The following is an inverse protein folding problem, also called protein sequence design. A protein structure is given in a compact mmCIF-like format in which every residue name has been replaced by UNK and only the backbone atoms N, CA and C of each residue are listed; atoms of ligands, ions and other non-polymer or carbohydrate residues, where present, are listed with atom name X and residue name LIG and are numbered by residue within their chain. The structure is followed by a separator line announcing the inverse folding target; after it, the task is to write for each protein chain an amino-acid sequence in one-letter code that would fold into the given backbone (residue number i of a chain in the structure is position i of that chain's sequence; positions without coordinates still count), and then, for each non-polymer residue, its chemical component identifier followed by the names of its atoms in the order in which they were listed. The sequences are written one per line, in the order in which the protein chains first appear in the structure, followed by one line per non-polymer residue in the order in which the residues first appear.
data_IF_099070541655
#
_entry.id   IF_099070541655
#
_cell.length_a   1.000
_cell.length_b   1.000
_cell.length_c   1.000
_cell.angle_alpha   90.00
_cell.angle_beta   90.00
_cell.angle_gamma   90.00
#
_symmetry.space_group_name_H-M   'P 1'
#
loop_
_entity.id
_entity.type
_entity.pdbx_description
1 polymer ?
#
# COMPACT_ATOMS: atom_id res chain seq x y z
N UNK A 1 -5.29 38.14 2.50
CA UNK A 1 -5.85 37.56 3.50
C UNK A 1 -4.00 35.91 3.22
N UNK A 2 -3.71 35.71 4.82
CA UNK A 2 -2.73 34.43 4.57
C UNK A 2 -3.37 33.13 4.77
N UNK A 3 -3.20 31.99 3.59
CA UNK A 3 -4.05 30.94 3.98
C UNK A 3 -3.48 30.00 5.04
N UNK A 4 -4.44 29.12 5.75
CA UNK A 4 -3.94 28.82 7.42
C UNK A 4 -4.22 27.43 6.84
N UNK A 5 -3.37 26.22 6.70
CA UNK A 5 -3.16 25.01 6.47
C UNK A 5 -3.31 24.55 7.50
N UNK A 6 -4.64 23.42 7.90
CA UNK A 6 -4.71 22.43 9.40
C UNK A 6 -3.55 21.79 9.76
N UNK A 7 -2.96 21.43 8.66
CA UNK A 7 -2.00 20.51 8.89
C UNK A 7 -0.70 20.65 9.88
N UNK A 8 -0.82 22.31 9.55
CA UNK A 8 0.32 23.02 10.66
C UNK A 8 -0.25 22.94 12.04
N UNK A 9 -1.14 22.67 12.38
CA UNK A 9 -1.75 22.88 13.49
C UNK A 9 -2.54 21.50 14.16
N UNK A 10 -2.84 20.64 13.69
CA UNK A 10 -3.22 18.87 14.15
C UNK A 10 -2.39 18.30 13.33
N UNK A 11 -2.01 17.81 14.57
CA UNK A 11 -0.79 16.31 14.17
C UNK A 11 -1.02 15.31 13.73
N UNK A 12 -0.66 14.53 13.08
CA UNK A 12 -1.21 13.50 12.87
C UNK A 12 -0.85 12.27 13.20
N UNK A 13 -1.98 11.30 13.59
CA UNK A 13 -1.64 10.17 14.53
C UNK A 13 -2.85 8.90 13.93
N UNK A 14 -2.02 8.20 13.56
CA UNK A 14 -3.02 6.77 12.98
C UNK A 14 -3.58 6.34 13.75
N UNK A 15 -3.04 5.94 15.04
CA UNK A 15 -3.86 5.28 16.23
C UNK A 15 -5.13 6.22 16.54
N UNK A 16 -5.02 7.31 16.48
CA UNK A 16 -6.06 8.05 17.52
C UNK A 16 -7.35 8.00 16.19
N UNK A 17 -7.09 8.13 14.58
CA UNK A 17 -7.56 7.99 13.57
C UNK A 17 -8.47 6.71 13.58
N UNK A 18 -7.18 5.68 13.63
CA UNK A 18 -8.29 4.42 13.66
C UNK A 18 -8.90 3.91 14.73
N UNK A 19 -8.30 4.70 15.89
CA UNK A 19 -9.77 4.19 17.08
C UNK A 19 -11.05 4.94 17.40
N UNK A 20 -10.73 6.16 16.80
CA UNK A 20 -12.15 6.91 16.48
C UNK A 20 -13.14 6.58 15.39
N UNK A 21 -12.46 5.79 14.01
CA UNK A 21 -13.43 5.25 13.29
C UNK A 21 -14.07 3.79 13.64
N UNK A 22 -13.33 3.31 14.21
CA UNK A 22 -13.38 1.86 14.99
C UNK A 22 -14.49 1.94 15.75
N UNK A 23 -14.32 3.00 17.20
CA UNK A 23 -14.79 2.76 18.12
C UNK A 23 -16.28 3.94 18.18
N UNK A 24 -15.83 4.76 17.48
CA UNK A 24 -17.08 6.17 17.46
C UNK A 24 -18.12 5.63 16.22
N UNK A 25 -17.79 5.78 14.86
CA UNK A 25 -17.88 5.31 13.64
C UNK A 25 -18.36 3.66 13.16
N UNK A 26 -18.35 2.93 14.42
CA UNK A 26 -18.62 1.18 13.91
C UNK A 26 -17.76 0.92 12.40
N UNK A 27 -16.33 1.31 12.20
CA UNK A 27 -16.01 1.60 10.68
C UNK A 27 -15.81 -0.06 10.24
N UNK A 28 -16.23 -1.04 9.30
CA UNK A 28 -15.36 -2.22 8.90
C UNK A 28 -14.54 -2.42 8.23
N UNK A 29 -13.84 -3.19 9.04
CA UNK A 29 -12.53 -3.58 8.25
C UNK A 29 -12.49 -4.62 7.24
N UNK A 30 -11.62 -4.78 5.99
CA UNK A 30 -11.32 -5.72 5.77
C UNK A 30 -11.02 -7.20 6.08
N UNK A 31 -10.93 -7.84 5.75
CA UNK A 31 -10.10 -9.20 6.99
C UNK A 31 -9.35 -9.40 6.15
N UNK A 32 -8.49 -9.43 4.94
CA UNK A 32 -7.77 -10.04 4.17
C UNK A 32 -6.49 -8.70 4.52
N UNK A 33 -6.48 -7.98 5.40
CA UNK A 33 -5.75 -6.53 5.38
C UNK A 33 -5.45 -6.00 6.70
N UNK A 34 -4.66 -5.40 7.36
CA UNK A 34 -4.21 -5.02 8.57
C UNK A 34 -4.50 -3.53 8.36
N UNK A 35 -5.01 -3.33 6.86
CA UNK A 35 -5.03 -1.40 6.89
C UNK A 35 -6.77 -1.69 7.09
N UNK A 36 -7.19 -0.14 7.30
CA UNK A 36 -8.52 0.26 7.79
C UNK A 36 -8.92 0.99 6.88
N UNK A 37 -8.98 2.73 7.15
CA UNK A 37 -9.58 3.39 5.95
C UNK A 37 -8.67 3.49 5.07
N UNK A 38 -7.58 3.39 5.18
CA UNK A 38 -6.75 3.17 3.58
C UNK A 38 -6.54 2.19 2.51
N UNK A 39 -7.77 1.42 2.73
CA UNK A 39 -8.04 0.43 1.89
C UNK A 39 -9.16 1.41 1.11
N UNK A 40 -9.14 1.56 0.00
CA UNK A 40 -9.81 1.68 -1.30
C UNK A 40 -10.80 0.94 -1.69
N UNK A 41 -11.52 0.77 -2.97
CA UNK A 41 -11.69 -0.36 -3.90
C UNK A 41 -10.93 -1.15 -4.35
N UNK A 42 -11.45 -2.01 -4.92
CA UNK A 42 -10.29 -3.11 -5.88
C UNK A 42 -9.20 -2.73 -6.41
N UNK A 43 -9.23 -1.73 -7.38
CA UNK A 43 -8.26 -1.26 -7.53
C UNK A 43 -6.81 -1.22 -7.53
N UNK A 44 -7.01 -0.86 -6.00
CA UNK A 44 -5.79 -0.61 -5.25
C UNK A 44 -5.10 -2.17 -5.21
N UNK A 45 -5.73 -3.02 -4.81
CA UNK A 45 -4.60 -4.23 -4.64
C UNK A 45 -4.08 -4.77 -6.12
N UNK A 46 -4.92 -4.40 -7.13
CA UNK A 46 -4.38 -4.63 -8.68
C UNK A 46 -3.23 -4.02 -8.99
N UNK A 47 -2.86 -2.34 -8.87
CA UNK A 47 -2.15 -2.03 -9.29
C UNK A 47 -0.87 -2.05 -8.38
N UNK A 48 -1.27 -2.65 -6.77
CA UNK A 48 -0.08 -3.09 -5.80
C UNK A 48 0.18 -4.32 -6.53
N UNK A 49 -0.14 -5.38 -7.01
CA UNK A 49 0.53 -6.08 -7.72
C UNK A 49 1.41 -5.93 -8.33
N UNK A 50 1.18 -5.07 -9.27
CA UNK A 50 1.67 -4.67 -10.39
C UNK A 50 2.88 -3.85 -9.87
N UNK A 51 2.79 -2.62 -8.82
CA UNK A 51 3.92 -2.06 -7.99
C UNK A 51 4.90 -3.38 -7.30
N UNK A 52 4.46 -3.92 -6.78
CA UNK A 52 5.00 -4.94 -6.26
C UNK A 52 6.06 -5.84 -6.94
N UNK A 53 5.40 -6.38 -7.68
CA UNK A 53 5.95 -7.50 -8.72
C UNK A 53 7.34 -6.88 -9.78
N UNK A 54 6.76 -5.65 -9.78
CA UNK A 54 7.44 -5.08 -11.02
C UNK A 54 8.98 -4.47 -10.65
N UNK A 55 8.44 -3.53 -9.25
CA UNK A 55 9.57 -2.68 -8.63
C UNK A 55 9.70 -2.89 -7.58
N UNK A 56 9.00 -3.91 -6.37
CA UNK A 56 9.46 -4.25 -5.26
C UNK A 56 9.02 -3.33 -4.04
N UNK A 57 8.43 -2.53 -4.84
CA UNK A 57 7.24 -1.75 -3.71
C UNK A 57 5.63 -1.20 -3.86
N UNK A 58 5.48 -0.76 -3.07
CA UNK A 58 3.81 -0.31 -3.06
C UNK A 58 3.51 1.45 -2.70
N UNK A 59 2.39 1.30 -2.93
CA UNK A 59 1.93 2.85 -2.01
C UNK A 59 2.32 2.89 -0.59
N UNK A 60 2.04 1.51 -0.17
CA UNK A 60 2.36 1.41 0.95
C UNK A 60 3.95 2.16 2.03
N UNK A 61 4.60 1.45 0.70
CA UNK A 61 6.18 1.89 0.94
C UNK A 61 6.47 3.33 0.85
N UNK A 62 5.72 4.30 0.19
CA UNK A 62 5.56 5.49 -0.06
C UNK A 62 5.12 5.76 1.42
N UNK A 63 3.47 5.73 1.78
CA UNK A 63 3.07 6.22 3.32
C UNK A 63 3.92 5.83 4.19
N UNK A 64 4.83 4.78 4.69
CA UNK A 64 5.30 4.59 5.60
C UNK A 64 6.63 4.96 5.81
N UNK A 65 6.87 5.00 4.67
CA UNK A 65 8.59 6.15 4.54
C UNK A 65 8.10 7.60 4.70
N UNK A 66 6.95 7.98 4.40
CA UNK A 66 6.89 9.63 4.74
C UNK A 66 6.55 9.93 6.20
N UNK A 67 5.89 8.79 7.01
CA UNK A 67 5.61 8.96 8.29
C UNK A 67 7.21 8.52 9.19
N UNK A 68 8.12 8.13 8.56
CA UNK A 68 9.74 8.34 8.83
C UNK A 68 10.05 9.44 8.74
N UNK A 69 9.79 9.89 7.60
CA UNK A 69 10.35 11.30 7.51
C UNK A 69 9.79 12.39 8.65
N UNK A 70 8.94 11.94 8.41
CA UNK A 70 8.09 13.23 9.69
C UNK A 70 8.51 12.72 11.05
N UNK A 71 9.15 11.96 11.35
CA UNK A 71 9.08 11.31 13.05
C UNK A 71 7.79 10.78 13.98
N UNK A 72 7.09 10.28 12.84
CA UNK A 72 5.97 9.77 13.34
C UNK A 72 5.82 8.45 13.93
N UNK A 73 6.80 7.81 13.41
CA UNK A 73 7.23 6.20 13.37
C UNK A 73 8.87 6.01 13.13
N UNK A 74 9.90 4.99 14.12
CA UNK A 74 10.68 4.22 13.24
C UNK A 74 10.78 3.77 12.21
N UNK A 75 12.26 3.65 11.26
CA UNK A 75 12.22 2.77 10.38
C UNK A 75 12.02 1.19 10.68
N UNK A 76 12.33 0.93 11.56
CA UNK A 76 11.92 -0.92 12.29
C UNK A 76 11.05 -0.92 11.95
N UNK A 77 9.83 -0.14 12.62
CA UNK A 77 8.32 -0.51 12.67
C UNK A 77 7.60 -0.28 11.08
N UNK A 78 8.71 0.66 10.31
CA UNK A 78 7.96 1.06 9.29
C UNK A 78 7.88 -0.31 8.44
N UNK A 79 9.20 -0.79 8.32
CA UNK A 79 9.69 -1.90 7.52
C UNK A 79 8.84 -3.32 8.28
N UNK A 80 8.45 -3.92 9.14
CA UNK A 80 7.40 -4.23 9.80
C UNK A 80 5.98 -3.99 9.15
N UNK A 81 5.68 -2.96 9.01
CA UNK A 81 4.27 -2.79 8.77
C UNK A 81 4.24 -2.90 6.94
N UNK A 82 4.72 -2.43 6.64
CA UNK A 82 5.14 -2.54 5.16
C UNK A 82 4.87 -4.58 4.33
N UNK A 83 5.73 -4.97 5.20
CA UNK A 83 5.97 -6.23 4.92
C UNK A 83 4.54 -6.88 5.25
N UNK A 84 3.72 -6.51 6.25
CA UNK A 84 2.37 -7.16 6.39
C UNK A 84 1.15 -6.41 5.18
N UNK A 85 1.65 -5.49 5.05
CA UNK A 85 0.39 -4.20 4.18
C UNK A 85 0.74 -4.71 2.80
N UNK A 86 1.89 -5.24 2.38
CA UNK A 86 2.33 -5.44 1.04
C UNK A 86 2.16 -7.10 0.52
N UNK A 87 1.56 -7.53 1.58
CA UNK A 87 1.42 -9.11 0.88
C UNK A 87 0.03 -8.99 0.01
N UNK A 88 0.90 -9.92 -1.27
CA UNK A 88 -0.86 -9.83 -2.13
C UNK A 88 -1.99 -10.30 -1.86
N UNK A 89 -3.08 -9.53 -2.14
CA UNK A 89 -4.59 -9.37 -1.72
C UNK A 89 -5.50 -10.28 -3.14
N UNK A 90 -4.72 -11.74 -3.56
CA UNK A 90 -5.49 -12.04 -4.48
C UNK A 90 -6.67 -12.11 -4.78
N UNK A 91 -7.54 -12.71 -3.60
CA UNK A 91 -9.37 -12.37 -3.88
C UNK A 91 -9.49 -10.93 -4.05
N UNK A 92 -8.94 -9.92 -3.63
CA UNK A 92 -9.21 -8.66 -3.34
C UNK A 92 -8.86 -8.07 -5.58
N UNK A 93 -7.78 -8.87 -5.52
CA UNK A 93 -6.89 -8.37 -6.99
C UNK A 93 -8.62 -9.42 -8.12
N UNK A 94 -8.69 -10.56 -8.01
CA UNK A 94 -9.31 -11.61 -8.41
C UNK A 94 -11.15 -10.74 -8.95
N UNK A 95 -11.42 -10.37 -7.38
CA UNK A 95 -12.71 -9.65 -7.33
C UNK A 95 -13.49 -8.35 -8.24
N UNK A 96 -11.69 -7.23 -8.48
CA UNK A 96 -11.84 -6.79 -9.33
C UNK A 96 -11.68 -6.66 -11.02
N UNK A 97 -11.13 -7.55 -11.15
CA UNK A 97 -10.76 -8.06 -12.30
C UNK A 97 -12.01 -8.69 -13.02
N UNK A 98 -12.69 -9.88 -12.44
CA UNK A 98 -14.15 -10.29 -12.78
C UNK A 98 -15.38 -8.94 -13.20
N UNK A 99 -15.29 -8.43 -12.10
CA UNK A 99 -15.60 -6.77 -12.09
C UNK A 99 -15.66 -5.69 -13.53
N UNK A 100 -14.22 -5.86 -14.17
CA UNK A 100 -13.92 -4.75 -15.29
C UNK A 100 -14.40 -5.93 -16.47
N UNK A 101 -14.43 -7.47 -16.17
CA UNK A 101 -14.32 -8.05 -17.44
C UNK A 101 -13.05 -9.39 -17.76
N UNK A 102 -11.84 -8.90 -17.08
CA UNK A 102 -10.72 -9.48 -17.23
C UNK A 102 -10.45 -10.72 -16.48
N UNK A 103 -9.33 -11.81 -17.07
CA UNK A 103 -9.15 -13.04 -16.68
C UNK A 103 -8.06 -12.91 -15.67
N UNK A 104 -8.33 -13.38 -14.03
CA UNK A 104 -7.34 -13.37 -13.75
C UNK A 104 -5.70 -13.84 -13.91
N UNK A 105 -5.84 -15.05 -14.02
CA UNK A 105 -4.78 -15.71 -14.54
C UNK A 105 -3.87 -15.14 -15.81
N UNK A 106 -4.86 -14.52 -16.60
CA UNK A 106 -3.92 -13.79 -17.89
C UNK A 106 -3.54 -12.12 -17.24
N UNK A 107 -3.98 -12.00 -16.85
CA UNK A 107 -3.45 -10.63 -16.31
C UNK A 107 -2.10 -11.03 -15.44
N UNK A 108 -2.51 -12.17 -14.36
CA UNK A 108 -0.99 -12.06 -13.48
C UNK A 108 0.34 -12.70 -14.69
N UNK A 109 -0.23 -13.64 -15.50
CA UNK A 109 0.92 -13.63 -16.28
C UNK A 109 1.61 -12.63 -16.93
N UNK A 110 0.17 -11.65 -17.46
CA UNK A 110 0.79 -10.60 -18.09
C UNK A 110 2.54 -9.67 -17.14
N UNK A 111 1.64 -9.67 -16.30
CA UNK A 111 2.78 -8.83 -14.93
C UNK A 111 3.91 -9.70 -14.65
N UNK A 112 3.58 -10.72 -14.92
CA UNK A 112 5.12 -11.44 -14.42
C UNK A 112 6.02 -11.13 -15.63
N UNK A 113 5.86 -10.86 -16.95
CA UNK A 113 6.54 -10.99 -18.36
C UNK A 113 6.75 -9.76 -18.46
N UNK A 114 6.67 -8.72 -17.71
CA UNK A 114 7.19 -7.32 -17.35
C UNK A 114 8.51 -7.29 -17.05
N UNK A 115 9.50 -6.83 -17.69
CA UNK A 115 10.90 -6.86 -16.69
C UNK A 115 10.81 -6.13 -15.48
N UNK A 116 11.70 -6.61 -14.73
CA UNK A 116 11.72 -6.03 -13.23
C UNK A 116 12.46 -5.51 -13.22
N UNK A 117 12.62 -4.03 -12.13
CA UNK A 117 13.04 -2.56 -12.14
C UNK A 117 14.50 -3.15 -11.44
N UNK A 118 14.16 -4.29 -10.31
CA UNK A 118 15.37 -4.87 -9.50
C UNK A 118 16.23 -6.09 -9.94
N UNK A 119 15.88 -6.65 -11.27
CA UNK A 119 16.51 -8.04 -11.73
C UNK A 119 18.18 -6.84 -12.88
N UNK A 120 17.64 -5.85 -13.04
CA UNK A 120 18.87 -5.04 -13.53
C UNK A 120 20.27 -4.76 -12.71
N UNK A 121 19.88 -4.17 -11.11
CA UNK A 121 20.47 -3.80 -10.57
C UNK A 121 21.39 -4.45 -9.60
N UNK A 122 21.13 -5.94 -9.98
CA UNK A 122 21.73 -7.03 -9.21
C UNK A 122 22.86 -7.66 -10.41
N UNK A 123 22.91 -6.95 -11.16
CA UNK A 123 23.88 -7.00 -12.26
C UNK A 123 25.73 -6.32 -12.26
N UNK A 124 25.61 -5.10 -11.90
CA UNK A 124 26.51 -4.45 -11.61
C UNK A 124 27.61 -4.65 -10.17
N UNK A 125 28.27 -5.63 -9.96
CA UNK A 125 29.28 -5.97 -9.08
C UNK A 125 30.38 -5.29 -9.75
N UNK A 126 30.84 -4.12 -8.65
CA UNK A 126 32.21 -3.23 -8.86
C UNK A 126 33.11 -4.06 -9.02
N UNK A 127 33.94 -3.71 -10.40
CA UNK A 127 35.13 -4.94 -10.37
C UNK A 127 36.25 -4.22 -9.57
#
# INVERSE_FOLDING_TARGET
YKFHYLWHYLKWDEAEVVQTLVNEYNWECAKDTIQTWRTDDGTSPFYNLIYYTVGGFTENDCFRSNQVREGIINRSTALALVKEENRIRHDAVKNYLERVGLDYQDICQAVEKIPKFYESSLGEQPK
#
